data_IF_799139763672
#
_entry.id   IF_799139763672
#
_cell.length_a   1.000
_cell.length_b   1.000
_cell.length_c   1.000
_cell.angle_alpha   90.00
_cell.angle_beta   90.00
_cell.angle_gamma   90.00
#
_symmetry.space_group_name_H-M   'P 1'
#
loop_
_entity.id
_entity.type
_entity.pdbx_description
1 polymer ?
#
# COMPACT_ATOMS: atom_id res chain seq x y z
N UNK A 1 -2.06 5.43 22.64
CA UNK A 1 -1.86 4.67 21.50
C UNK A 1 -0.50 4.69 21.09
N UNK A 2 -0.06 5.93 20.71
CA UNK A 2 1.42 6.03 20.54
C UNK A 2 2.56 5.06 21.11
N UNK A 3 2.22 5.42 22.43
CA UNK A 3 3.27 4.30 23.28
C UNK A 3 3.39 2.96 22.86
N UNK A 4 1.85 2.85 22.78
CA UNK A 4 1.99 1.01 22.26
C UNK A 4 2.94 1.00 20.60
N UNK A 5 2.78 1.62 19.72
CA UNK A 5 3.38 1.41 18.69
C UNK A 5 4.66 1.90 18.84
N UNK A 6 4.79 2.61 19.58
CA UNK A 6 6.38 2.75 20.17
C UNK A 6 7.10 1.74 20.19
N UNK A 7 6.83 1.07 21.52
CA UNK A 7 7.04 -0.37 22.37
C UNK A 7 6.66 -1.48 20.89
N UNK A 8 6.07 -1.60 20.47
CA UNK A 8 5.75 -2.61 19.60
C UNK A 8 6.82 -2.12 18.48
N UNK A 9 7.31 -1.07 18.15
CA UNK A 9 8.91 -0.37 16.88
C UNK A 9 9.60 -1.34 17.98
N UNK A 10 10.33 -0.57 19.19
CA UNK A 10 11.16 -1.25 20.16
C UNK A 10 11.45 -2.65 20.40
N UNK A 11 10.09 -3.45 20.08
CA UNK A 11 10.09 -4.92 20.68
C UNK A 11 11.05 -5.29 19.26
N UNK A 12 10.15 -4.99 17.81
CA UNK A 12 10.48 -5.22 16.10
C UNK A 12 12.41 -4.83 16.28
N UNK A 13 12.56 -4.08 16.77
CA UNK A 13 14.48 -2.93 16.27
C UNK A 13 14.79 -4.20 17.35
N UNK A 14 14.42 -4.83 18.46
CA UNK A 14 15.21 -5.47 19.31
C UNK A 14 15.14 -7.23 18.94
N UNK A 15 13.76 -7.48 18.92
CA UNK A 15 14.26 -8.78 18.51
C UNK A 15 15.10 -8.93 16.64
N UNK A 16 15.33 -7.69 15.92
CA UNK A 16 15.17 -7.52 15.04
C UNK A 16 17.36 -7.44 14.84
N UNK A 17 17.74 -6.63 15.67
CA UNK A 17 19.28 -6.69 15.98
C UNK A 17 19.67 -7.83 16.53
N UNK A 18 18.95 -8.81 17.50
CA UNK A 18 18.87 -10.16 17.95
C UNK A 18 18.98 -11.28 16.98
N UNK A 19 18.55 -11.34 15.47
CA UNK A 19 18.10 -11.84 14.76
C UNK A 19 19.54 -11.49 14.18
N UNK A 20 20.21 -10.58 13.44
CA UNK A 20 21.66 -10.02 12.63
C UNK A 20 22.51 -10.36 13.63
N UNK A 21 22.68 -10.16 14.83
CA UNK A 21 23.36 -10.51 15.57
C UNK A 21 23.58 -12.31 15.91
N UNK A 22 22.63 -12.60 15.70
CA UNK A 22 22.37 -14.35 15.80
C UNK A 22 23.24 -14.94 14.74
N UNK A 23 22.58 -13.80 13.51
CA UNK A 23 22.89 -14.82 11.87
C UNK A 23 24.51 -14.59 11.85
N UNK A 24 25.18 -13.19 12.63
CA UNK A 24 26.37 -12.74 12.35
C UNK A 24 27.25 -13.50 13.21
N UNK A 25 26.52 -13.87 14.24
CA UNK A 25 27.39 -15.39 15.10
C UNK A 25 27.26 -16.52 14.88
N UNK A 26 26.50 -16.78 14.13
CA UNK A 26 26.72 -18.56 13.26
C UNK A 26 27.95 -17.89 11.58
N UNK A 27 27.88 -17.38 11.20
CA UNK A 27 28.72 -16.68 10.12
C UNK A 27 29.57 -16.65 10.87
N UNK A 28 29.80 -15.99 11.30
CA UNK A 28 31.47 -15.97 12.09
C UNK A 28 32.42 -17.19 12.88
N UNK A 29 31.62 -18.18 13.14
CA UNK A 29 31.87 -19.39 13.29
C UNK A 29 32.24 -20.36 12.57
N UNK A 30 31.06 -20.10 11.32
CA UNK A 30 31.65 -20.86 10.44
C UNK A 30 32.55 -20.45 9.49
N UNK A 31 33.00 -19.06 9.06
CA UNK A 31 34.27 -18.18 8.65
C UNK A 31 35.41 -18.94 9.64
N UNK A 32 35.16 -18.90 11.13
CA UNK A 32 36.09 -19.28 11.68
C UNK A 32 36.97 -20.80 12.15
N UNK A 33 36.00 -21.85 10.72
CA UNK A 33 36.59 -23.00 10.76
C UNK A 33 36.88 -23.34 9.59
N UNK A 34 37.62 -22.36 8.75
CA UNK A 34 38.09 -22.75 7.29
C UNK A 34 39.82 -23.12 7.95
N UNK A 35 40.49 -24.13 7.21
CA UNK A 35 41.48 -24.51 7.38
C UNK A 35 42.55 -23.83 6.86
N UNK A 36 42.51 -22.95 6.02
CA UNK A 36 43.77 -22.69 5.10
C UNK A 36 44.06 -20.90 5.17
N UNK A 37 45.31 -20.29 4.76
CA UNK A 37 46.04 -19.43 4.95
C UNK A 37 45.51 -18.12 4.28
N UNK A 38 44.45 -18.43 3.60
CA UNK A 38 43.39 -17.48 2.74
C UNK A 38 42.41 -16.93 3.36
N UNK A 39 42.15 -17.72 4.93
CA UNK A 39 41.22 -17.33 5.65
C UNK A 39 41.48 -15.33 5.78
N UNK A 40 42.23 -14.90 6.27
CA UNK A 40 42.09 -13.17 6.49
C UNK A 40 41.12 -12.47 5.70
N UNK A 41 41.35 -12.44 4.28
CA UNK A 41 40.68 -11.50 3.37
C UNK A 41 39.35 -12.35 3.33
N UNK A 42 39.30 -13.10 3.47
CA UNK A 42 37.34 -13.86 3.53
C UNK A 42 36.96 -13.68 4.70
N UNK A 43 37.51 -13.22 5.67
CA UNK A 43 37.06 -13.26 7.13
C UNK A 43 36.45 -11.77 7.34
N UNK A 44 37.56 -10.74 6.50
CA UNK A 44 37.10 -9.61 6.49
C UNK A 44 36.25 -9.18 5.62
N UNK A 45 36.06 -9.59 4.75
CA UNK A 45 35.10 -9.37 3.37
C UNK A 45 33.66 -9.78 4.17
N UNK A 46 33.86 -10.88 5.28
CA UNK A 46 31.91 -11.08 5.47
C UNK A 46 32.19 -10.33 6.24
N UNK A 47 33.01 -9.87 7.33
CA UNK A 47 33.02 -9.16 8.78
C UNK A 47 31.69 -7.61 7.93
N UNK A 48 32.65 -7.14 6.89
CA UNK A 48 32.54 -6.04 5.85
C UNK A 48 30.91 -6.08 5.58
N UNK A 49 30.67 -7.32 4.90
CA UNK A 49 29.47 -7.33 4.14
C UNK A 49 28.33 -7.45 5.49
N UNK A 50 28.30 -8.08 6.46
CA UNK A 50 27.16 -7.90 7.78
C UNK A 50 27.34 -6.23 8.77
N UNK A 51 28.63 -6.17 8.92
CA UNK A 51 28.65 -4.60 9.26
C UNK A 51 27.64 -3.30 8.30
N UNK A 52 28.11 -3.44 6.68
CA UNK A 52 27.23 -2.68 5.74
C UNK A 52 25.98 -3.35 5.70
N UNK A 53 25.55 -4.37 6.26
CA UNK A 53 23.75 -4.73 6.54
C UNK A 53 23.22 -4.22 7.37
N UNK A 54 24.17 -4.02 8.67
CA UNK A 54 23.95 -3.78 9.76
C UNK A 54 23.58 -2.33 9.89
N UNK A 55 24.63 -1.41 9.44
CA UNK A 55 24.44 0.16 9.22
C UNK A 55 23.22 0.41 8.07
N UNK A 56 23.58 -0.33 6.91
CA UNK A 56 21.76 0.33 6.10
C UNK A 56 20.90 -0.18 6.97
N UNK A 57 20.46 -1.20 8.02
CA UNK A 57 19.39 -1.35 8.24
C UNK A 57 19.21 -0.16 9.42
N UNK A 58 20.24 -0.03 10.26
CA UNK A 58 20.47 1.26 11.08
C UNK A 58 20.09 2.70 11.26
N UNK A 59 20.47 2.89 9.72
CA UNK A 59 19.97 4.15 9.08
C UNK A 59 19.24 3.87 8.37
N UNK A 60 18.33 3.23 7.42
CA UNK A 60 17.14 2.95 7.11
C UNK A 60 15.98 3.19 8.25
N UNK A 61 16.06 2.44 9.02
CA UNK A 61 14.86 2.81 10.30
C UNK A 61 15.23 3.90 11.20
N UNK A 62 16.52 4.66 11.53
CA UNK A 62 16.61 6.08 12.28
C UNK A 62 16.02 7.19 11.13
N UNK A 63 16.52 6.84 10.02
CA UNK A 63 15.92 8.11 9.05
C UNK A 63 14.25 7.78 9.07
N UNK A 64 13.65 6.63 8.81
CA UNK A 64 12.38 6.00 8.98
C UNK A 64 11.48 6.79 10.08
N UNK A 65 12.35 6.64 10.97
CA UNK A 65 11.59 7.30 12.44
C UNK A 65 12.02 8.62 12.41
N UNK A 66 13.27 9.13 11.81
CA UNK A 66 13.14 10.80 11.79
C UNK A 66 12.27 11.50 10.80
N UNK A 67 12.12 10.94 9.79
CA UNK A 67 11.13 10.99 9.03
C UNK A 67 9.49 11.36 9.10
N UNK A 68 8.89 10.25 9.95
CA UNK A 68 7.93 9.92 9.73
C UNK A 68 7.22 10.97 11.20
N UNK A 69 8.09 10.93 12.27
CA UNK A 69 8.29 11.58 13.86
C UNK A 69 8.36 12.98 13.40
N UNK A 70 8.99 13.95 12.64
CA UNK A 70 9.22 15.23 12.73
C UNK A 70 9.06 15.60 11.10
N UNK A 71 8.37 15.15 10.53
CA UNK A 71 7.91 15.43 8.89
C UNK A 71 8.77 16.22 8.09
N UNK A 72 10.01 15.71 8.05
CA UNK A 72 11.28 16.63 7.76
C UNK A 72 11.38 16.36 5.64
N UNK A 73 10.52 17.50 5.20
CA UNK A 73 10.23 17.14 4.16
C UNK A 73 11.54 17.71 3.19
N UNK A 74 12.66 18.32 3.82
CA UNK A 74 13.79 18.34 3.23
C UNK A 74 14.84 17.77 2.68
N UNK A 75 14.56 16.38 2.71
CA UNK A 75 16.12 15.70 2.18
C UNK A 75 14.92 14.59 1.54
N UNK A 76 14.20 14.82 0.48
CA UNK A 76 13.32 13.49 -0.34
C UNK A 76 14.48 12.27 -0.48
N UNK A 77 15.55 12.40 -1.28
CA UNK A 77 16.63 11.62 -1.62
C UNK A 77 17.03 10.62 -0.51
N UNK A 78 17.46 11.31 0.55
CA UNK A 78 17.54 10.45 1.49
C UNK A 78 16.40 9.63 2.57
N UNK A 79 15.57 10.49 2.46
CA UNK A 79 14.32 9.43 2.44
C UNK A 79 13.80 8.18 1.86
N UNK A 80 14.40 8.68 0.55
CA UNK A 80 13.96 7.47 -0.43
C UNK A 80 14.89 6.52 -1.05
N UNK A 81 16.33 7.09 -0.38
CA UNK A 81 17.13 5.70 -0.15
C UNK A 81 17.04 5.12 0.93
N UNK A 82 16.41 5.80 1.95
CA UNK A 82 16.32 4.79 3.41
C UNK A 82 15.04 3.89 3.13
N UNK A 83 14.04 4.61 2.47
CA UNK A 83 12.61 3.64 2.47
C UNK A 83 13.03 2.53 1.33
N UNK A 84 14.40 2.62 0.44
CA UNK A 84 14.55 1.68 -0.49
C UNK A 84 15.59 0.66 0.27
N UNK A 85 16.12 1.28 1.15
CA UNK A 85 17.14 0.26 1.87
C UNK A 85 16.58 -0.77 2.76
N UNK A 86 15.09 -0.29 3.15
CA UNK A 86 13.98 -0.77 4.30
C UNK A 86 13.62 -2.07 3.53
N UNK A 87 13.27 -1.71 2.51
CA UNK A 87 12.27 -2.41 1.38
C UNK A 87 13.53 -3.78 0.78
N UNK A 88 14.69 -3.37 0.24
CA UNK A 88 16.02 -4.06 0.09
C UNK A 88 15.67 -5.65 1.68
N UNK A 89 16.24 -4.42 2.70
CA UNK A 89 15.99 -5.15 4.06
C UNK A 89 15.34 -6.11 4.52
N UNK A 90 13.82 -6.25 4.22
CA UNK A 90 12.91 -7.48 4.19
C UNK A 90 13.08 -8.54 3.28
N UNK A 91 13.10 -7.84 1.79
CA UNK A 91 13.50 -8.97 1.12
C UNK A 91 14.76 -9.71 1.18
N UNK A 92 15.89 -9.28 1.84
CA UNK A 92 16.96 -10.25 1.96
C UNK A 92 16.81 -11.00 3.45
N UNK A 93 15.86 -10.88 3.71
CA UNK A 93 15.78 -11.60 5.56
C UNK A 93 14.65 -12.45 5.02
N UNK A 94 13.75 -12.26 4.58
CA UNK A 94 12.72 -13.24 3.88
C UNK A 94 13.51 -14.55 2.91
N UNK A 95 14.07 -13.93 2.04
CA UNK A 95 15.14 -14.95 0.53
C UNK A 95 16.18 -15.94 1.37
N UNK A 96 16.41 -15.05 2.15
CA UNK A 96 17.56 -15.47 3.14
C UNK A 96 17.33 -16.82 4.30
N UNK A 97 15.80 -16.50 5.45
CA UNK A 97 15.13 -17.50 6.04
C UNK A 97 15.13 -18.64 5.08
N UNK A 98 14.25 -18.45 3.99
CA UNK A 98 13.76 -19.49 2.82
C UNK A 98 14.96 -20.46 2.35
N UNK A 99 15.75 -19.11 1.89
CA UNK A 99 17.25 -20.56 1.35
C UNK A 99 17.61 -21.21 2.05
N UNK A 100 17.95 -20.75 3.54
CA UNK A 100 18.75 -21.56 4.57
C UNK A 100 17.57 -22.18 4.97
N UNK A 101 16.58 -22.49 5.43
CA UNK A 101 15.47 -23.31 5.50
C UNK A 101 15.51 -24.46 4.90
N UNK A 102 15.30 -24.09 3.44
CA UNK A 102 15.18 -25.21 2.40
C UNK A 102 16.70 -26.27 2.37
N UNK A 103 17.90 -25.40 2.55
CA UNK A 103 19.52 -26.20 2.81
C UNK A 103 19.67 -26.81 3.80
N UNK A 104 18.66 -26.24 5.01
CA UNK A 104 18.95 -27.33 6.30
C UNK A 104 18.25 -28.44 6.55
N UNK A 105 16.75 -28.22 6.02
CA UNK A 105 15.80 -29.32 5.40
C UNK A 105 17.29 -30.28 4.40
N UNK A 106 17.92 -29.70 3.60
CA UNK A 106 18.28 -31.08 2.59
C UNK A 106 19.80 -31.50 3.30
N UNK A 107 20.03 -31.05 4.13
CA UNK A 107 21.19 -31.05 4.68
C UNK A 107 21.06 -32.30 6.32
N UNK A 108 20.22 -32.01 6.27
CA UNK A 108 19.09 -33.22 7.72
C UNK A 108 18.68 -34.45 6.92
N UNK A 109 18.35 -34.34 5.17
CA UNK A 109 17.90 -35.79 4.93
C UNK A 109 19.57 -36.41 4.49
N UNK A 110 19.86 -35.41 4.23
CA UNK A 110 21.76 -36.30 3.89
C UNK A 110 22.00 -36.72 5.16
N UNK A 111 22.03 -36.36 6.12
CA UNK A 111 22.59 -36.79 7.66
C UNK A 111 21.83 -37.90 7.68
N UNK A 112 20.19 -38.18 7.53
CA UNK A 112 19.60 -39.13 8.04
C UNK A 112 19.66 -40.45 6.68
N UNK A 113 21.04 -40.14 5.68
CA UNK A 113 21.08 -40.97 4.70
C UNK A 113 22.91 -41.51 5.19
N UNK A 114 22.79 -41.59 6.48
CA UNK A 114 23.99 -41.67 6.59
C UNK A 114 25.82 -41.05 6.39
N UNK A 115 25.55 -40.24 5.91
CA UNK A 115 27.01 -39.72 4.94
C UNK A 115 27.61 -38.51 5.50
N UNK A 116 28.40 -39.22 6.88
CA UNK A 116 28.67 -37.70 8.08
C UNK A 116 29.80 -37.32 8.41
N UNK A 117 31.03 -37.45 7.35
CA UNK A 117 32.36 -36.03 7.50
C UNK A 117 31.73 -35.44 6.59
N UNK A 118 31.73 -35.55 5.47
CA UNK A 118 31.42 -34.44 4.29
C UNK A 118 30.19 -33.60 4.17
N UNK A 119 29.06 -33.68 5.61
CA UNK A 119 28.17 -33.17 5.61
C UNK A 119 28.59 -32.09 5.91
N UNK A 120 29.07 -31.43 7.23
CA UNK A 120 30.31 -30.33 7.61
C UNK A 120 30.72 -29.36 6.91
N UNK A 121 31.36 -30.07 5.91
CA UNK A 121 32.51 -28.68 4.91
C UNK A 121 31.23 -28.84 3.99
N UNK A 122 30.17 -29.35 3.32
CA UNK A 122 28.89 -29.16 2.11
C UNK A 122 28.18 -28.10 3.08
N UNK A 123 27.52 -28.52 4.24
CA UNK A 123 26.75 -27.34 5.29
C UNK A 123 27.26 -25.96 5.57
N UNK A 124 28.86 -25.87 5.12
CA UNK A 124 29.45 -24.59 5.23
C UNK A 124 29.52 -24.02 4.18
N UNK A 125 29.93 -25.02 2.77
CA UNK A 125 29.99 -24.01 1.37
C UNK A 125 28.27 -23.41 0.99
N UNK A 126 27.46 -24.45 1.54
CA UNK A 126 25.69 -24.15 1.32
C UNK A 126 25.52 -22.97 1.80
N UNK A 127 25.95 -22.63 3.14
CA UNK A 127 25.41 -21.69 4.00
C UNK A 127 26.19 -20.14 3.09
N UNK A 128 27.25 -20.07 2.53
CA UNK A 128 27.67 -19.13 2.01
C UNK A 128 27.16 -18.59 0.92
N UNK A 129 26.80 -19.66 0.34
CA UNK A 129 26.05 -19.78 -1.32
C UNK A 129 24.62 -19.13 -0.90
N UNK A 130 23.77 -19.52 0.24
CA UNK A 130 22.90 -19.07 0.29
C UNK A 130 22.78 -17.54 0.44
N UNK A 131 23.85 -17.04 1.38
CA UNK A 131 23.81 -15.67 1.36
C UNK A 131 23.88 -14.89 -0.10
N UNK A 132 25.09 -15.28 -0.72
CA UNK A 132 25.12 -14.88 -2.38
C UNK A 132 23.89 -14.65 -3.02
N UNK A 133 22.85 -15.64 -3.01
CA UNK A 133 22.30 -16.07 -3.90
C UNK A 133 21.03 -14.99 -3.30
N UNK A 134 20.29 -15.18 -1.86
CA UNK A 134 19.98 -14.13 -1.23
C UNK A 134 19.65 -12.74 -1.29
N UNK A 135 21.04 -12.78 -1.28
CA UNK A 135 21.82 -11.13 -1.44
C UNK A 135 21.14 -10.32 -3.30
N UNK A 136 21.87 -11.41 -4.04
CA UNK A 136 21.68 -11.15 -5.58
C UNK A 136 20.14 -10.87 -6.02
N UNK A 137 19.22 -12.26 -5.40
CA UNK A 137 17.99 -12.21 -5.35
C UNK A 137 17.17 -11.08 -5.00
N UNK A 138 17.80 -10.32 -3.80
CA UNK A 138 16.99 -9.80 -3.02
C UNK A 138 17.13 -8.34 -4.12
N UNK A 139 18.40 -7.75 -4.61
CA UNK A 139 18.88 -6.55 -4.72
C UNK A 139 18.43 -6.71 -6.36
N UNK A 140 18.65 -7.90 -7.50
CA UNK A 140 17.53 -7.85 -8.46
C UNK A 140 16.12 -7.45 -8.50
N UNK A 141 15.14 -8.16 -7.15
CA UNK A 141 13.97 -7.92 -7.05
C UNK A 141 13.79 -6.27 -6.66
N UNK A 142 14.49 -5.70 -5.93
CA UNK A 142 14.41 -4.52 -4.86
C UNK A 142 14.92 -3.58 -6.13
N UNK A 143 15.51 -3.34 -7.33
CA UNK A 143 15.90 -2.69 -8.68
C UNK A 143 14.55 -3.34 -9.36
N UNK A 144 13.70 -4.18 -9.50
CA UNK A 144 12.43 -4.46 -10.33
C UNK A 144 11.59 -3.29 -10.00
N UNK A 145 11.32 -3.42 -7.74
CA UNK A 145 9.97 -3.14 -7.69
C UNK A 145 10.57 -1.29 -7.96
N UNK A 146 11.36 -0.69 -7.98
CA UNK A 146 11.94 0.55 -7.80
C UNK A 146 11.30 1.29 -9.05
N UNK A 147 12.02 0.22 -10.14
CA UNK A 147 11.47 0.67 -11.34
C UNK A 147 10.31 0.44 -11.47
N UNK A 148 9.65 -0.78 -11.01
CA UNK A 148 7.98 -0.64 -11.39
C UNK A 148 7.31 0.40 -10.93
N UNK A 149 7.45 0.69 -9.35
CA UNK A 149 6.64 1.85 -8.33
C UNK A 149 7.14 3.02 -9.41
N UNK A 150 8.14 3.50 -9.69
CA UNK A 150 8.03 4.91 -10.70
C UNK A 150 7.77 4.54 -11.83
N UNK A 151 7.11 3.73 -12.71
CA UNK A 151 6.22 3.60 -13.65
C UNK A 151 5.16 4.77 -13.46
N UNK A 152 4.69 5.17 -14.81
CA UNK A 152 2.94 5.93 -14.80
C UNK A 152 2.23 5.06 -14.32
N UNK A 153 0.76 5.28 -13.57
CA UNK A 153 -0.44 4.39 -13.43
C UNK A 153 -0.88 3.76 -14.63
N UNK A 154 -0.94 2.39 -14.69
CA UNK A 154 -1.82 2.06 -15.73
C UNK A 154 -3.50 2.18 -15.95
N UNK A 155 -3.88 2.38 -16.91
CA UNK A 155 -5.07 2.25 -16.75
C UNK A 155 -6.01 0.78 -17.50
N UNK A 156 -6.53 0.08 -15.85
CA UNK A 156 -7.44 -0.29 -15.49
C UNK A 156 -8.97 -0.48 -16.29
N UNK A 157 -9.87 -0.89 -17.32
CA UNK A 157 -10.83 -0.58 -17.60
C UNK A 157 -11.91 -1.74 -16.70
N UNK A 158 -12.95 -1.31 -16.04
CA UNK A 158 -13.80 -2.26 -15.31
C UNK A 158 -14.78 -2.33 -15.73
N UNK A 159 -15.83 -3.06 -16.79
CA UNK A 159 -17.24 -3.07 -16.39
C UNK A 159 -18.28 -3.65 -15.15
N UNK A 160 -18.77 -2.82 -14.59
CA UNK A 160 -19.63 -3.49 -13.51
C UNK A 160 -21.57 -3.22 -13.95
N UNK A 161 -22.03 -4.36 -13.32
CA UNK A 161 -23.65 -4.42 -13.91
C UNK A 161 -24.61 -4.03 -12.49
N UNK A 162 -25.22 -3.06 -12.53
CA UNK A 162 -25.97 -3.07 -11.19
C UNK A 162 -27.19 -2.94 -11.05
N UNK A 163 -28.17 -4.04 -10.32
CA UNK A 163 -29.61 -4.34 -10.86
C UNK A 163 -30.56 -2.82 -11.21
N UNK A 164 -30.15 -2.08 -10.49
CA UNK A 164 -31.11 -0.81 -10.61
C UNK A 164 -30.54 0.35 -11.00
N UNK A 165 -29.72 0.11 -11.65
CA UNK A 165 -28.69 1.37 -12.04
C UNK A 165 -29.86 1.93 -13.39
N UNK A 166 -29.41 3.56 -13.21
CA UNK A 166 -30.55 4.47 -14.15
C UNK A 166 -30.04 4.06 -15.98
N UNK A 167 -31.16 3.80 -16.36
CA UNK A 167 -31.02 3.15 -18.07
C UNK A 167 -30.42 4.24 -18.92
N UNK A 168 -30.87 5.80 -18.29
CA UNK A 168 -30.12 6.98 -18.78
C UNK A 168 -29.25 6.87 -19.17
N UNK A 169 -28.47 6.61 -17.56
CA UNK A 169 -26.70 6.55 -17.14
C UNK A 169 -25.81 4.80 -17.94
N UNK A 170 -26.64 4.47 -18.23
CA UNK A 170 -25.65 3.00 -19.26
C UNK A 170 -24.82 3.81 -19.71
N UNK A 171 -23.38 3.24 -19.24
CA UNK A 171 -22.25 3.68 -19.76
C UNK A 171 -21.10 4.35 -18.79
N UNK A 172 -22.29 5.09 -17.96
CA UNK A 172 -21.45 6.38 -16.51
C UNK A 172 -19.88 5.85 -16.10
N UNK A 173 -19.43 6.66 -16.44
CA UNK A 173 -17.85 6.56 -16.02
C UNK A 173 -16.81 7.02 -14.70
N UNK A 174 -17.32 6.39 -14.02
CA UNK A 174 -16.15 6.72 -12.84
C UNK A 174 -14.57 6.27 -12.75
N UNK A 175 -13.59 7.82 -12.84
CA UNK A 175 -11.90 7.63 -13.07
C UNK A 175 -12.04 7.32 -11.08
N UNK A 176 -11.82 6.25 -10.96
CA UNK A 176 -11.57 5.91 -9.76
C UNK A 176 -9.36 6.15 -9.77
N UNK A 177 -9.33 6.86 -8.83
CA UNK A 177 -7.82 6.75 -7.88
C UNK A 177 -7.90 6.54 -6.33
N UNK A 178 -6.67 5.82 -5.69
CA UNK A 178 -6.63 5.57 -4.12
C UNK A 178 -5.33 5.47 -4.16
N UNK A 179 -4.74 5.85 -2.81
CA UNK A 179 -3.74 5.64 -2.33
C UNK A 179 -2.39 5.84 -2.94
N UNK A 180 -2.64 7.32 -3.38
CA UNK A 180 -1.72 8.58 -3.78
C UNK A 180 -0.04 9.04 -2.60
N UNK A 181 -0.74 8.53 -1.98
CA UNK A 181 0.21 9.25 -0.49
C UNK A 181 0.94 9.91 -0.36
N UNK A 182 0.54 11.31 -0.79
CA UNK A 182 1.55 12.66 -1.46
C UNK A 182 2.33 12.87 0.66
N UNK A 183 3.57 12.11 0.16
CA UNK A 183 4.66 11.93 1.12
C UNK A 183 5.76 13.03 1.06
N UNK A 184 6.93 12.55 1.73
CA UNK A 184 8.62 12.54 1.84
C UNK A 184 8.90 12.06 0.15
N UNK A 185 8.68 10.84 0.22
CA UNK A 185 8.96 10.61 -0.94
C UNK A 185 8.27 10.44 -2.15
N UNK A 186 6.62 10.47 -2.26
CA UNK A 186 5.69 10.94 -3.06
C UNK A 186 5.72 12.58 -3.31
N UNK A 187 6.36 12.69 -4.38
CA UNK A 187 6.87 14.42 -5.01
C UNK A 187 5.70 14.71 -6.06
N UNK A 188 5.45 16.35 -6.23
CA UNK A 188 4.93 16.59 -6.85
C UNK A 188 4.59 16.10 -8.62
N UNK A 189 5.94 15.34 -9.38
CA UNK A 189 6.40 14.62 -9.98
C UNK A 189 5.81 13.26 -10.15
N UNK A 190 5.20 12.51 -8.98
CA UNK A 190 4.02 11.50 -8.99
C UNK A 190 3.21 11.49 -9.32
N UNK A 191 2.45 12.82 -8.67
CA UNK A 191 0.86 13.09 -9.00
C UNK A 191 0.45 13.98 -10.13
N UNK A 192 1.50 14.88 -10.93
CA UNK A 192 1.71 14.89 -12.28
C UNK A 192 1.54 13.69 -13.77
N UNK A 193 2.79 12.69 -12.61
CA UNK A 193 2.41 10.94 -13.51
C UNK A 193 0.64 10.59 -13.49
N UNK A 194 0.37 10.59 -12.13
CA UNK A 194 -1.21 10.44 -12.34
C UNK A 194 -1.92 11.00 -12.69
N UNK A 195 -2.14 12.27 -12.83
CA UNK A 195 -3.17 13.52 -13.77
C UNK A 195 -2.82 13.22 -15.15
N UNK A 196 -1.62 13.09 -15.47
CA UNK A 196 -1.20 12.88 -16.89
C UNK A 196 -1.81 11.63 -17.57
N UNK A 197 -1.25 10.39 -16.81
CA UNK A 197 -2.51 9.45 -17.04
C UNK A 197 -3.75 9.41 -17.43
N UNK A 198 -4.09 10.33 -16.96
CA UNK A 198 -5.74 10.53 -16.94
C UNK A 198 -6.42 11.38 -18.21
N UNK A 199 -5.32 12.07 -18.95
CA UNK A 199 -5.65 13.43 -19.70
C UNK A 199 -6.36 12.92 -21.25
N UNK A 200 -6.47 11.94 -21.37
CA UNK A 200 -6.84 11.19 -22.88
C UNK A 200 -8.18 10.15 -22.40
N UNK A 201 -8.46 9.99 -21.42
CA UNK A 201 -9.78 9.63 -20.51
C UNK A 201 -10.32 10.23 -20.80
N UNK A 202 -12.09 9.91 -21.00
CA UNK A 202 -13.61 10.39 -21.22
C UNK A 202 -13.62 9.65 -19.89
N UNK A 203 -13.83 10.19 -18.84
CA UNK A 203 -15.08 10.69 -17.31
C UNK A 203 -15.60 10.99 -17.53
N UNK A 204 -16.74 10.66 -16.85
CA UNK A 204 -18.02 11.58 -16.19
C UNK A 204 -17.62 12.13 -15.07
N UNK A 205 -17.12 11.23 -13.94
CA UNK A 205 -16.85 11.51 -12.23
C UNK A 205 -15.49 11.27 -11.77
N UNK A 206 -14.93 12.20 -11.21
CA UNK A 206 -13.65 11.42 -10.26
C UNK A 206 -13.69 11.16 -8.97
N UNK A 207 -13.45 9.93 -8.50
CA UNK A 207 -13.86 9.34 -6.83
C UNK A 207 -11.90 9.60 -6.65
N UNK A 208 -12.01 10.08 -5.69
CA UNK A 208 -10.23 9.51 -4.61
C UNK A 208 -10.69 8.52 -3.68
N UNK A 209 -10.46 7.45 -3.05
CA UNK A 209 -10.99 6.95 -2.49
C UNK A 209 -9.67 6.37 -1.53
N UNK A 210 -9.34 7.57 -0.72
CA UNK A 210 -8.64 7.57 0.53
C UNK A 210 -7.42 7.34 0.24
N UNK A 211 -6.06 7.50 1.41
CA UNK A 211 -4.92 7.75 1.51
C UNK A 211 -4.36 9.18 0.50
N UNK A 212 -4.92 10.06 0.38
CA UNK A 212 -4.21 10.77 -0.48
C UNK A 212 -3.04 11.31 0.01
N UNK A 213 -2.68 11.46 1.14
CA UNK A 213 -1.45 12.20 2.37
C UNK A 213 -0.69 11.14 3.05
N UNK A 214 0.28 11.58 3.12
CA UNK A 214 0.97 11.41 4.54
C UNK A 214 1.86 12.17 5.30
N UNK A 215 1.33 13.52 4.72
CA UNK A 215 1.92 14.87 5.69
C UNK A 215 0.74 15.71 5.34
N UNK A 216 0.70 16.80 6.40
CA UNK A 216 -0.16 17.54 6.60
C UNK A 216 -0.22 18.41 5.57
N UNK A 217 -1.63 19.43 5.76
CA UNK A 217 -1.06 19.73 4.14
C UNK A 217 -0.16 21.13 3.92
N UNK A 218 0.05 21.94 5.16
CA UNK A 218 0.97 22.54 5.48
C UNK A 218 2.27 22.67 4.34
N UNK A 219 2.93 21.40 3.97
CA UNK A 219 3.75 20.55 3.66
C UNK A 219 3.75 20.49 1.99
N UNK A 220 2.13 20.01 1.36
CA UNK A 220 1.63 19.17 0.13
C UNK A 220 0.97 20.58 -0.56
N UNK A 221 0.46 21.36 -0.43
CA UNK A 221 0.02 22.18 -1.38
C UNK A 221 0.33 22.62 -2.94
N UNK A 222 1.33 22.75 -3.05
CA UNK A 222 2.39 22.35 -4.16
C UNK A 222 1.96 21.18 -4.93
N UNK A 223 2.50 19.85 -4.10
CA UNK A 223 1.77 18.86 -4.31
C UNK A 223 0.81 18.36 -5.32
N UNK A 224 -0.03 18.60 -4.13
CA UNK A 224 -1.69 18.13 -4.72
C UNK A 224 -2.07 18.67 -5.36
N UNK A 225 -1.87 20.01 -5.91
CA UNK A 225 -2.03 21.16 -6.87
C UNK A 225 -2.33 20.43 -8.13
N UNK A 226 -1.19 19.80 -8.75
CA UNK A 226 -1.89 18.82 -10.07
C UNK A 226 -3.56 17.80 -10.56
N UNK A 227 -4.16 18.37 -9.27
CA UNK A 227 -5.29 17.17 -9.00
C UNK A 227 -6.36 18.54 -9.90
N UNK A 228 -6.27 20.14 -9.55
CA UNK A 228 -7.47 20.92 -9.93
C UNK A 228 -7.12 20.84 -11.22
N UNK A 229 -6.67 20.39 -11.56
CA UNK A 229 -6.85 20.07 -13.52
C UNK A 229 -7.24 18.89 -13.79
N UNK A 230 -7.57 18.17 -13.00
CA UNK A 230 -8.80 17.30 -12.87
C UNK A 230 -10.24 17.84 -13.51
N UNK A 231 -11.04 18.12 -14.15
CA UNK A 231 -12.20 18.80 -14.57
C UNK A 231 -13.24 17.87 -14.90
N UNK A 232 -13.60 16.84 -13.91
CA UNK A 232 -14.96 15.82 -14.46
C UNK A 232 -16.14 16.32 -14.18
N UNK A 233 -17.24 16.26 -15.26
CA UNK A 233 -18.46 16.93 -15.18
C UNK A 233 -19.61 16.76 -14.13
N UNK A 234 -19.50 15.82 -13.79
CA UNK A 234 -19.52 15.39 -12.86
C UNK A 234 -19.58 15.76 -10.71
N UNK A 235 -18.42 16.21 -10.99
CA UNK A 235 -17.64 16.47 -9.96
C UNK A 235 -16.70 15.23 -9.16
N UNK A 236 -15.89 15.81 -8.36
CA UNK A 236 -14.73 15.51 -7.84
C UNK A 236 -15.17 14.66 -6.37
N UNK A 237 -15.10 13.84 -5.82
CA UNK A 237 -15.61 13.31 -4.75
C UNK A 237 -14.17 12.36 -3.97
N UNK A 238 -14.50 12.81 -2.42
CA UNK A 238 -13.11 12.21 -1.70
C UNK A 238 -13.62 11.41 -0.61
N UNK A 239 -13.01 10.11 -0.32
CA UNK A 239 -13.05 9.96 0.83
C UNK A 239 -12.05 9.71 1.92
N UNK A 240 -11.99 9.75 2.94
CA UNK A 240 -10.24 9.22 3.62
C UNK A 240 -10.14 8.17 4.00
N UNK A 241 -9.12 7.61 4.11
CA UNK A 241 -8.05 6.24 4.47
C UNK A 241 -7.67 6.47 5.56
N UNK A 242 -6.61 5.91 6.25
CA UNK A 242 -6.50 5.79 7.27
C UNK A 242 -5.25 6.69 7.52
N UNK A 243 -4.48 7.10 6.53
CA UNK A 243 -3.18 7.64 5.92
C UNK A 243 -3.46 9.35 6.01
N UNK A 244 -4.59 9.57 5.68
CA UNK A 244 -5.22 10.75 5.60
C UNK A 244 -5.52 11.63 7.30
N UNK A 245 -5.99 10.80 8.23
CA UNK A 245 -6.03 10.61 9.52
C UNK A 245 -4.54 10.65 10.43
N UNK A 246 -3.46 9.97 9.71
CA UNK A 246 -2.14 9.34 10.43
C UNK A 246 -1.26 10.90 10.13
N UNK A 247 -1.81 11.96 9.26
CA UNK A 247 -1.25 13.52 9.30
C UNK A 247 -1.65 13.83 10.58
N UNK A 248 -2.38 13.65 11.33
CA UNK A 248 -3.13 14.36 12.18
C UNK A 248 -3.96 16.42 11.73
N UNK A 249 -3.79 15.92 10.57
CA UNK A 249 -4.31 17.43 10.01
C UNK A 249 -5.69 16.96 8.82
N UNK A 250 -6.34 16.08 9.43
CA UNK A 250 -7.54 15.80 8.34
C UNK A 250 -8.53 16.90 7.96
N UNK A 251 -9.09 17.67 9.20
CA UNK A 251 -9.53 18.47 8.92
C UNK A 251 -9.21 19.74 7.73
N UNK A 252 -7.79 20.39 7.88
CA UNK A 252 -7.39 21.04 7.69
C UNK A 252 -7.10 20.57 5.88
N UNK A 253 -7.46 19.30 5.76
CA UNK A 253 -7.38 18.60 4.09
C UNK A 253 -8.33 18.71 3.68
N UNK A 254 -9.15 18.36 4.53
CA UNK A 254 -10.85 18.02 3.68
C UNK A 254 -11.29 19.72 3.41
N UNK A 255 -10.54 20.89 4.08
CA UNK A 255 -11.45 21.90 3.75
C UNK A 255 -10.35 22.88 2.67
N UNK A 256 -8.86 22.33 2.27
CA UNK A 256 -8.13 22.58 1.32
C UNK A 256 -9.12 22.03 0.39
N UNK A 257 -8.78 20.45 0.08
CA UNK A 257 -9.92 19.86 -0.93
C UNK A 257 -11.19 20.30 -1.50
N UNK A 258 -12.05 20.77 -0.54
CA UNK A 258 -13.27 21.39 -0.91
C UNK A 258 -13.00 22.89 -1.52
N UNK A 259 -12.06 23.96 -0.65
CA UNK A 259 -12.09 25.13 -1.21
C UNK A 259 -11.21 25.21 -2.05
N UNK A 260 -9.89 24.50 -2.41
CA UNK A 260 -8.78 25.30 -3.51
C UNK A 260 -9.01 24.09 -4.66
N UNK A 261 -9.55 22.90 -3.74
CA UNK A 261 -9.42 21.97 -5.42
C UNK A 261 -10.78 21.79 -5.58
N UNK A 262 -12.15 22.33 -5.31
CA UNK A 262 -13.14 21.60 -5.44
C UNK A 262 -13.52 19.73 -5.43
N UNK A 263 -13.49 19.90 -4.76
CA UNK A 263 -14.08 18.16 -4.25
C UNK A 263 -14.74 18.31 -3.52
N UNK A 264 -15.62 17.32 -3.17
CA UNK A 264 -16.98 17.08 -2.31
C UNK A 264 -16.74 15.94 -1.23
N UNK A 265 -15.88 16.65 -0.07
CA UNK A 265 -15.88 14.99 0.87
C UNK A 265 -17.14 14.61 1.31
N UNK A 266 -17.12 13.35 1.19
CA UNK A 266 -18.13 12.20 1.66
C UNK A 266 -17.63 11.99 2.83
N UNK A 267 -17.68 12.62 4.37
CA UNK A 267 -17.65 12.37 5.46
C UNK A 267 -19.09 11.71 5.75
N UNK A 268 -19.28 10.62 5.86
CA UNK A 268 -20.39 9.64 6.07
C UNK A 268 -21.27 10.26 6.03
N UNK A 269 -21.63 10.66 3.71
CA UNK A 269 -23.29 11.39 3.82
C UNK A 269 -23.24 10.88 2.28
N UNK A 270 -24.19 11.05 1.63
CA UNK A 270 -24.54 10.37 0.27
C UNK A 270 -24.73 12.15 -0.54
N UNK A 271 -24.51 11.79 -1.68
CA UNK A 271 -24.97 12.59 -2.85
C UNK A 271 -26.04 11.99 -3.99
N UNK A 272 -26.65 12.64 -4.98
CA UNK A 272 -27.37 12.30 -6.14
C UNK A 272 -26.37 12.36 -7.17
N UNK A 273 -26.44 11.33 -8.14
CA UNK A 273 -25.58 11.89 -9.26
C UNK A 273 -26.75 11.48 -10.22
N UNK A 274 -26.84 12.93 -10.99
CA UNK A 274 -28.12 12.73 -12.11
C UNK A 274 -27.34 13.24 -13.83
N UNK A 275 -27.79 12.48 -14.64
CA UNK A 275 -26.70 13.05 -16.14
C UNK A 275 -28.15 14.22 -16.86
N UNK A 276 -27.65 15.16 -16.85
CA UNK A 276 -28.47 15.83 -17.81
C UNK A 276 -29.38 16.61 -17.71
N UNK A 277 -30.04 16.57 -15.83
CA UNK A 277 -31.26 16.72 -15.33
C UNK A 277 -32.65 16.09 -15.59
N UNK A 278 -31.76 14.65 -15.98
CA UNK A 278 -32.44 13.42 -15.88
C UNK A 278 -33.44 13.17 -14.85
N UNK A 279 -34.57 12.81 -14.65
CA UNK A 279 -35.18 12.14 -13.03
C UNK A 279 -34.69 10.69 -12.88
N UNK A 280 -33.43 10.28 -13.63
CA UNK A 280 -33.03 9.21 -12.98
C UNK A 280 -31.47 9.47 -12.62
N UNK A 281 -31.30 8.78 -11.21
CA UNK A 281 -30.15 8.72 -10.66
C UNK A 281 -29.58 7.88 -9.73
N UNK A 282 -28.22 7.81 -9.36
CA UNK A 282 -27.58 6.51 -8.70
C UNK A 282 -26.98 7.74 -7.07
N UNK A 283 -27.32 6.86 -6.19
CA UNK A 283 -26.52 7.41 -4.83
C UNK A 283 -24.93 7.22 -4.73
N UNK A 284 -24.56 8.04 -4.73
CA UNK A 284 -22.88 7.92 -4.62
C UNK A 284 -22.75 8.31 -2.93
N UNK A 285 -22.64 6.92 -2.12
CA UNK A 285 -22.51 7.37 -0.63
C UNK A 285 -20.57 6.96 -0.67
N UNK A 286 -20.23 8.03 0.62
CA UNK A 286 -18.99 7.87 1.31
C UNK A 286 -18.71 7.57 2.80
N UNK A 287 -17.87 6.69 3.59
CA UNK A 287 -17.80 6.36 4.62
C UNK A 287 -16.25 6.94 4.98
N UNK A 288 -16.51 7.22 6.34
CA UNK A 288 -15.29 7.83 7.19
C UNK A 288 -14.02 6.33 7.35
N UNK A 289 -13.46 6.46 6.51
CA UNK A 289 -12.20 5.38 7.33
C UNK A 289 -12.49 4.78 8.82
N UNK A 290 -12.73 3.60 9.01
CA UNK A 290 -12.43 2.87 9.59
C UNK A 290 -11.51 3.03 11.35
N UNK A 291 -10.24 3.56 10.90
CA UNK A 291 -9.31 4.14 11.72
C UNK A 291 -9.48 5.33 12.27
N UNK A 292 -10.66 6.15 11.66
CA UNK A 292 -10.90 7.80 12.20
C UNK A 292 -11.38 7.44 13.76
N UNK A 293 -11.94 6.69 14.02
CA UNK A 293 -12.27 6.59 15.93
C UNK A 293 -11.22 6.59 16.86
N UNK A 294 -10.12 6.59 15.82
CA UNK A 294 -8.89 5.65 17.02
C UNK A 294 -7.84 8.01 16.98
N UNK A 295 -8.54 8.27 15.98
CA UNK A 295 -8.28 10.10 16.62
C UNK A 295 -8.94 10.81 16.97
N UNK A 296 -10.07 10.29 17.95
CA UNK A 296 -11.11 11.03 18.30
C UNK A 296 -10.88 12.78 17.57
N UNK A 297 -11.36 12.58 16.51
CA UNK A 297 -11.63 14.13 15.42
C UNK A 297 -13.08 13.98 15.79
N UNK A 298 -13.64 14.60 15.97
CA UNK A 298 -15.33 15.24 16.39
C UNK A 298 -15.97 15.23 15.05
N UNK A 299 -17.26 14.04 14.84
CA UNK A 299 -17.72 14.18 13.83
C UNK A 299 -17.45 13.09 12.99
N UNK A 300 -16.48 11.94 13.07
CA UNK A 300 -14.90 11.37 12.68
C UNK A 300 -15.59 10.14 13.41
N UNK A 301 -15.32 8.90 11.99
CA UNK A 301 -16.03 7.45 12.41
C UNK A 301 -16.60 7.09 11.22
N UNK A 302 -16.17 5.38 11.06
CA UNK A 302 -17.24 5.27 9.96
C UNK A 302 -18.42 5.01 10.52
N UNK A 303 -19.71 5.99 9.95
CA UNK A 303 -20.99 5.59 9.95
C UNK A 303 -21.71 5.57 8.76
N UNK A 304 -22.16 4.40 8.28
CA UNK A 304 -22.61 3.42 7.28
C UNK A 304 -24.64 4.22 6.73
N UNK A 305 -24.53 4.37 8.57
CA UNK A 305 -26.05 4.27 8.60
C UNK A 305 -26.42 5.89 8.70
N UNK A 306 -25.89 7.09 8.36
CA UNK A 306 -25.40 7.86 8.24
C UNK A 306 -25.15 8.17 6.67
N UNK A 307 -24.72 7.84 5.80
CA UNK A 307 -23.93 7.90 4.65
C UNK A 307 -24.94 7.13 3.76
N UNK A 308 -26.14 6.45 4.17
CA UNK A 308 -27.41 5.82 3.92
C UNK A 308 -28.68 6.84 4.08
N UNK A 309 -28.32 7.24 5.10
CA UNK A 309 -29.74 8.47 5.46
C UNK A 309 -30.47 9.20 4.28
N UNK A 310 -31.37 8.94 4.47
CA UNK A 310 -32.01 9.54 2.33
C UNK A 310 -32.28 8.40 1.55
N UNK A 311 -31.20 7.53 1.64
CA UNK A 311 -30.60 6.67 0.07
C UNK A 311 -32.37 6.10 0.08
N UNK A 312 -32.87 5.86 -1.33
CA UNK A 312 -33.85 5.02 -1.35
C UNK A 312 -33.84 3.61 -1.95
N UNK A 313 -34.52 2.84 -1.83
CA UNK A 313 -33.92 0.85 -1.98
C UNK A 313 -34.38 0.80 -3.16
N UNK A 314 -34.60 1.59 -3.93
CA UNK A 314 -35.19 1.09 -5.70
C UNK A 314 -34.11 2.21 -6.47
N UNK A 315 -32.98 2.47 -6.14
CA UNK A 315 -32.27 3.42 -7.11
C UNK A 315 -30.63 2.55 -6.10
N UNK A 316 -29.36 2.34 -7.29
CA UNK A 316 -28.40 2.07 -7.41
C UNK A 316 -27.93 3.01 -6.14
N UNK A 317 -27.02 2.20 -5.16
CA UNK A 317 -26.15 2.58 -3.72
C UNK A 317 -24.68 2.55 -4.53
N UNK A 318 -23.81 3.40 -5.21
CA UNK A 318 -22.27 3.02 -4.66
C UNK A 318 -21.78 3.85 -3.82
N UNK A 319 -21.18 2.96 -3.01
CA UNK A 319 -20.64 3.83 -1.58
C UNK A 319 -18.80 3.80 -2.29
N UNK A 320 -18.07 4.86 -1.77
CA UNK A 320 -16.75 4.83 -1.26
C UNK A 320 -16.32 4.38 0.02
N UNK A 321 -15.42 3.46 0.21
CA UNK A 321 -15.06 3.25 1.39
C UNK A 321 -13.34 2.54 0.94
N UNK A 322 -12.61 3.49 2.31
CA UNK A 322 -11.29 2.76 1.21
C UNK A 322 -10.74 1.72 1.70
N UNK A 323 -11.14 1.06 2.89
CA UNK A 323 -10.52 -0.32 2.96
C UNK A 323 -11.57 -1.30 2.54
N UNK A 324 -10.87 -2.05 2.41
CA UNK A 324 -12.04 -3.50 2.29
C UNK A 324 -12.75 -3.99 3.39
N UNK A 325 -11.86 -3.96 4.70
CA UNK A 325 -12.59 -4.48 5.60
C UNK A 325 -14.33 -3.71 6.02
N UNK A 326 -13.98 -2.07 5.67
CA UNK A 326 -15.19 -1.40 5.92
C UNK A 326 -15.98 -1.72 4.59
N UNK A 327 -15.75 -2.30 3.65
CA UNK A 327 -16.63 -2.69 2.50
C UNK A 327 -17.60 -3.95 3.21
N UNK A 328 -16.44 -4.74 3.78
CA UNK A 328 -16.83 -6.08 4.05
C UNK A 328 -18.33 -5.68 5.36
N UNK A 329 -17.78 -4.83 6.35
CA UNK A 329 -18.28 -4.58 7.44
C UNK A 329 -20.19 -3.73 6.73
N UNK A 330 -19.68 -2.98 6.16
CA UNK A 330 -21.07 -2.15 5.09
C UNK A 330 -21.91 -3.38 4.73
N UNK A 331 -21.41 -4.16 3.90
CA UNK A 331 -22.71 -5.06 3.12
C UNK A 331 -22.73 -6.16 4.05
N UNK A 332 -22.43 -5.83 5.64
CA UNK A 332 -22.32 -7.18 6.45
C UNK A 332 -24.00 -6.43 6.91
N UNK A 333 -24.52 -5.65 7.29
CA UNK A 333 -25.23 -4.71 7.95
C UNK A 333 -26.49 -4.27 6.91
N UNK A 334 -26.05 -3.58 5.75
CA UNK A 334 -26.86 -3.27 4.98
C UNK A 334 -26.62 -3.86 3.68
N UNK A 335 -28.04 -4.28 2.88
CA UNK A 335 -28.85 -4.75 1.98
C UNK A 335 -28.53 -4.33 0.34
N UNK A 336 -28.53 -3.15 1.10
CA UNK A 336 -29.39 -2.09 0.02
C UNK A 336 -28.12 -1.23 -1.08
N UNK A 337 -26.48 -1.47 -0.20
CA UNK A 337 -25.45 -1.23 -1.39
C UNK A 337 -25.68 -2.13 -2.55
N UNK A 338 -25.32 -1.67 -3.58
CA UNK A 338 -24.98 -2.42 -4.65
C UNK A 338 -23.41 -2.55 -4.89
N UNK A 339 -22.79 -1.31 -4.67
CA UNK A 339 -20.78 -1.44 -5.20
C UNK A 339 -20.89 -1.08 -4.13
N UNK A 340 -19.40 -1.51 -3.71
CA UNK A 340 -18.48 -0.94 -3.26
C UNK A 340 -16.90 -0.11 -3.63
N UNK A 341 -16.68 0.49 -4.21
CA UNK A 341 -15.18 0.79 -4.69
C UNK A 341 -14.32 1.38 -3.31
N UNK A 342 -12.89 0.27 -3.17
CA UNK A 342 -11.98 0.57 -1.82
C UNK A 342 -10.53 0.41 -2.44
N UNK A 343 -9.82 0.69 -2.10
CA UNK A 343 -8.18 0.80 -2.01
C UNK A 343 -7.69 -0.03 -1.25
N UNK A 344 -6.52 0.86 -0.67
CA UNK A 344 -6.00 0.36 0.42
C UNK A 344 -4.73 -0.89 0.80
N UNK A 345 -5.34 -2.05 -0.13
CA UNK A 345 -4.25 -3.22 -0.26
C UNK A 345 -2.88 -3.01 -0.79
N UNK A 346 -2.83 -2.36 -2.20
CA UNK A 346 -1.78 -1.53 -2.61
C UNK A 346 -1.30 -2.97 -3.58
N UNK A 347 -2.58 -4.29 -3.84
CA UNK A 347 -2.33 -5.08 -4.40
C UNK A 347 -1.00 -6.14 -4.04
N UNK A 348 -0.63 -5.37 -2.66
CA UNK A 348 0.31 -6.21 -1.67
C UNK A 348 1.73 -5.48 -1.89
N UNK A 349 1.46 -4.34 -2.24
CA UNK A 349 3.21 -3.69 -2.97
C UNK A 349 4.56 -4.29 -2.93
N UNK A 350 4.92 -5.48 -1.90
CA UNK A 350 6.06 -5.70 -1.27
C UNK A 350 6.06 -6.98 -0.98
N UNK A 351 6.54 -7.81 -1.91
CA UNK A 351 6.46 -9.18 -1.57
C UNK A 351 8.15 -9.41 -0.78
N UNK A 352 7.64 -10.04 0.02
CA UNK A 352 6.24 -11.19 0.42
C UNK A 352 5.30 -10.72 1.34
N UNK A 353 5.31 -9.41 1.80
CA UNK A 353 4.45 -8.66 2.63
C UNK A 353 3.05 -8.73 1.94
N UNK A 354 2.82 -8.53 0.88
CA UNK A 354 1.66 -9.05 -0.10
C UNK A 354 1.02 -10.63 0.97
N UNK A 355 1.36 -11.21 1.28
CA UNK A 355 0.80 -12.72 1.77
C UNK A 355 0.13 -12.30 3.11
N UNK A 356 0.56 -11.22 4.12
CA UNK A 356 -0.11 -10.80 5.02
C UNK A 356 -1.04 -10.00 4.46
N UNK A 357 -0.80 -9.09 3.78
CA UNK A 357 -1.71 -8.11 2.90
C UNK A 357 -3.03 -8.97 2.39
N UNK A 358 -3.22 -9.88 1.97
CA UNK A 358 -4.18 -11.14 1.48
C UNK A 358 -4.85 -12.05 2.22
N UNK A 359 -3.81 -12.36 3.17
CA UNK A 359 -4.28 -12.74 4.22
C UNK A 359 -5.42 -11.95 5.17
N UNK A 360 -4.57 -11.18 5.65
CA UNK A 360 -5.11 -10.01 6.51
C UNK A 360 -6.66 -8.90 6.10
N UNK A 361 -6.92 -9.04 4.50
CA UNK A 361 -8.12 -8.29 4.11
C UNK A 361 -9.16 -9.35 3.33
N UNK A 362 -10.33 -9.09 3.38
CA UNK A 362 -11.76 -9.80 3.19
C UNK A 362 -11.25 -9.72 1.54
N UNK A 363 -11.41 -8.78 1.01
CA UNK A 363 -10.72 -8.61 -0.49
C UNK A 363 -9.52 -7.90 -0.51
N UNK A 364 -8.75 -8.84 -1.30
CA UNK A 364 -7.21 -8.07 -2.02
C UNK A 364 -7.28 -7.35 -2.98
N UNK A 365 -7.46 -7.48 -4.14
CA UNK A 365 -7.47 -6.43 -5.26
C UNK A 365 -8.56 -7.16 -6.35
N UNK A 366 -9.20 -6.23 -7.46
CA UNK A 366 -9.63 -6.66 -8.48
C UNK A 366 -11.28 -7.04 -7.69
N UNK A 367 -12.09 -7.47 -8.96
CA UNK A 367 -13.64 -7.54 -8.74
C UNK A 367 -13.96 -8.23 -7.78
N UNK A 368 -14.97 -8.64 -6.27
CA UNK A 368 -15.57 -9.43 -6.08
C UNK A 368 -16.87 -9.52 -5.95
N UNK A 369 -17.99 -10.47 -5.31
CA UNK A 369 -19.58 -10.62 -5.11
C UNK A 369 -19.32 -10.61 -3.83
N UNK A 370 -20.11 -10.27 -2.81
CA UNK A 370 -20.22 -10.44 -1.68
C UNK A 370 -21.74 -9.77 -1.25
N UNK A 371 -22.84 -10.98 -0.65
CA UNK A 371 -24.19 -10.84 -0.23
C UNK A 371 -24.94 -9.70 -1.23
N UNK A 372 -24.79 -9.93 -2.58
CA UNK A 372 -25.02 -9.86 -3.31
C UNK A 372 -24.87 -8.33 -3.97
N UNK A 373 -23.59 -7.75 -3.51
CA UNK A 373 -22.96 -6.35 -4.14
C UNK A 373 -22.09 -6.81 -4.74
N UNK A 374 -21.54 -5.72 -5.34
CA UNK A 374 -19.96 -5.77 -6.05
C UNK A 374 -19.17 -5.25 -5.33
N UNK A 375 -17.51 -5.65 -4.79
CA UNK A 375 -16.45 -4.96 -4.39
C UNK A 375 -15.44 -5.10 -5.30
N UNK A 376 -15.27 -3.44 -5.64
CA UNK A 376 -14.09 -3.48 -6.54
C UNK A 376 -12.90 -2.56 -5.46
N UNK A 377 -11.84 -3.64 -5.61
CA UNK A 377 -10.34 -3.25 -4.52
C UNK A 377 -8.98 -2.58 -6.08
N UNK A 378 -9.03 -1.41 -6.19
CA UNK A 378 -7.88 -0.88 -6.73
C UNK A 378 -6.62 -1.38 -6.56
N UNK A 379 -5.41 -1.50 -6.75
CA UNK A 379 -3.90 -1.76 -6.46
C UNK A 379 -3.61 -0.42 -6.13
N UNK A 380 -4.22 0.77 -6.46
CA UNK A 380 -4.04 2.06 -5.68
C UNK A 380 -2.36 2.72 -7.09
N UNK A 381 -3.02 3.75 -6.92
CA UNK A 381 -2.12 5.16 -7.87
C UNK A 381 -0.52 4.79 -7.76
N UNK A 382 0.29 5.22 -6.71
CA UNK A 382 1.11 4.94 -6.13
C UNK A 382 1.95 3.85 -6.13
N UNK A 383 2.30 4.39 -4.34
CA UNK A 383 3.23 3.56 -3.54
C UNK A 383 3.04 4.03 -2.10
N UNK A 384 2.94 3.28 -1.04
CA UNK A 384 3.39 3.95 0.74
C UNK A 384 4.18 3.52 1.32
N UNK A 385 5.55 4.43 1.13
CA UNK A 385 6.60 4.56 2.11
C UNK A 385 7.92 3.70 1.38
N UNK A 386 7.54 2.23 1.71
CA UNK A 386 8.62 1.63 0.67
C UNK A 386 8.51 2.01 -1.09
N UNK A 387 9.20 2.55 -1.46
CA UNK A 387 8.99 2.79 -3.30
C UNK A 387 9.28 1.34 -4.08
N UNK A 388 8.66 0.55 -3.80
CA UNK A 388 8.87 -0.51 -4.43
C UNK A 388 7.47 -1.24 -4.90
N UNK A 389 7.55 -1.75 -6.21
CA UNK A 389 6.36 -2.74 -6.34
C UNK A 389 6.34 -4.15 -7.12
N UNK A 390 6.15 -5.18 -6.19
CA UNK A 390 6.50 -6.30 -6.83
C UNK A 390 5.40 -6.93 -7.10
N UNK A 391 4.86 -7.49 -8.48
CA UNK A 391 3.83 -8.78 -8.42
C UNK A 391 2.35 -7.55 -8.28
N UNK A 392 1.97 -6.43 -8.20
CA UNK A 392 1.44 -5.34 -8.14
C UNK A 392 1.56 -4.42 -9.36
N UNK A 393 0.67 -3.63 -9.54
CA UNK A 393 0.87 -2.83 -10.54
C UNK A 393 0.03 -1.74 -9.51
N UNK A 394 0.98 -0.15 -10.06
CA UNK A 394 0.41 1.03 -10.35
C UNK A 394 -0.50 1.35 -10.80
N UNK A 395 -1.88 1.80 -10.58
CA UNK A 395 -2.94 1.57 -11.73
C UNK A 395 -4.08 2.38 -11.57
N UNK A 396 -4.74 2.99 -12.46
CA UNK A 396 -6.32 4.13 -11.93
C UNK A 396 -7.13 3.52 -12.83
N UNK A 397 -8.60 3.10 -12.63
CA UNK A 397 -9.30 2.43 -12.94
C UNK A 397 -10.54 3.27 -13.64
N UNK A 398 -11.09 2.86 -14.96
CA UNK A 398 -12.22 3.28 -15.13
C UNK A 398 -13.45 2.59 -15.09
N UNK A 399 -14.19 2.72 -14.39
CA UNK A 399 -15.44 2.28 -13.90
C UNK A 399 -16.39 2.42 -14.40
N UNK A 400 -16.64 1.36 -15.58
CA UNK A 400 -17.94 1.62 -16.36
C UNK A 400 -18.94 0.90 -15.83
N UNK A 401 -20.22 1.93 -15.43
CA UNK A 401 -21.74 0.82 -14.81
C UNK A 401 -22.75 1.11 -15.83
N UNK A 402 -23.74 -0.19 -15.96
CA UNK A 402 -24.54 -0.73 -16.48
C UNK A 402 -25.54 -1.25 -15.69
N UNK A 403 -27.10 -0.77 -16.06
CA UNK A 403 -27.99 -1.59 -15.60
C UNK A 403 -27.70 -2.80 -16.09
N UNK A 404 -28.08 -3.76 -15.29
CA UNK A 404 -27.86 -5.60 -15.25
C UNK A 404 -29.36 -5.87 -16.27
N UNK A 405 -29.68 -6.71 -17.22
CA UNK A 405 -30.57 -6.91 -17.51
C UNK A 405 -31.65 -7.72 -17.12
#
# INVERSE_FOLDING_TARGET
MWIIKLALFFIGQTLFILSVYYTWLITKRLVDTRPTKTSFCSSCCVNLFWLTLIFIFIFSNVSFLYFNLFFVVNAPVLALVSFTCLGFFFQFIFYHLVANTFCQAVLYLIYLAKKTEHAKQISLYISNITYIVSFALALALSIYGLIAANRPPVLETVRLELKNFPRAMNGFKILLISDIHIGIVVTKNHVEKVVESTKHIDYDLLAVVGDLTDLPISHSKEVVEPLKFMKPKYGKFFVTGNHDYYTGDVLNWMSYLEHQLNFTVLNNMNVKITKNGAEEFFYLAGIDDVEASRFNVEGHGMDVRRALDGCLKNHSIIMLAHQPKAAKWALDDFDEIDLVLSGHTHGGQLFPMSIMIYLGNPFFSGLYRYKGAQVYVTQGAVYWGVPMRMFSQSEINLVNLYRAE
#
